data_IF_589744531775
#
_entry.id   IF_589744531775
#
_cell.length_a   1.000
_cell.length_b   1.000
_cell.length_c   1.000
_cell.angle_alpha   90.00
_cell.angle_beta   90.00
_cell.angle_gamma   90.00
#
_symmetry.space_group_name_H-M   'P 1'
#
loop_
_entity.id
_entity.type
_entity.pdbx_description
1 polymer ?
#
# COMPACT_ATOMS: atom_id res chain seq x y z
N UNK A 1 -26.09 3.18 -0.27
CA UNK A 1 -25.20 2.56 0.36
C UNK A 1 -25.73 1.33 0.80
N UNK A 2 -26.07 0.42 0.46
CA UNK A 2 -26.34 -1.34 0.51
C UNK A 2 -25.16 -1.67 1.97
N UNK A 3 -25.37 -1.87 2.78
CA UNK A 3 -24.23 -2.39 4.01
C UNK A 3 -24.92 -4.10 3.60
N UNK A 4 -23.95 -4.59 3.53
CA UNK A 4 -24.44 -6.27 3.33
C UNK A 4 -23.81 -6.85 4.32
N UNK A 5 -24.24 -6.17 5.45
CA UNK A 5 -23.43 -7.31 6.81
C UNK A 5 -23.27 -8.33 6.92
N UNK A 6 -24.69 -9.43 6.55
CA UNK A 6 -24.71 -11.02 6.10
C UNK A 6 -25.23 -10.99 5.12
N UNK A 7 -25.81 -12.09 3.76
CA UNK A 7 -26.22 -12.64 3.16
C UNK A 7 -26.15 -14.53 3.18
N UNK A 8 -26.47 -14.87 4.19
CA UNK A 8 -26.18 -16.63 4.43
C UNK A 8 -27.09 -17.14 3.64
N UNK A 9 -26.89 -17.86 2.59
CA UNK A 9 -28.06 -19.17 2.21
C UNK A 9 -26.91 -20.50 2.51
N UNK A 10 -27.26 -20.77 3.66
CA UNK A 10 -26.25 -22.54 4.03
C UNK A 10 -27.56 -23.08 4.28
N UNK A 11 -27.17 -24.74 3.45
CA UNK A 11 -28.07 -25.56 3.79
C UNK A 11 -28.14 -26.84 2.83
N UNK A 12 -28.28 -28.09 3.21
CA UNK A 12 -28.01 -29.68 3.11
C UNK A 12 -28.69 -29.62 1.69
N UNK A 13 -29.60 -28.58 0.82
CA UNK A 13 -30.62 -28.65 -0.24
C UNK A 13 -29.35 -28.34 -1.04
N UNK A 14 -29.89 -28.14 -2.73
CA UNK A 14 -29.26 -27.60 -3.95
C UNK A 14 -29.04 -25.76 -3.53
N UNK A 15 -27.64 -25.46 -3.87
CA UNK A 15 -27.22 -24.12 -3.57
C UNK A 15 -28.27 -23.08 -4.15
N UNK A 16 -28.56 -21.96 -3.36
CA UNK A 16 -29.44 -21.16 -3.69
C UNK A 16 -29.10 -19.91 -4.43
N UNK A 17 -29.75 -19.19 -5.16
CA UNK A 17 -29.34 -17.93 -5.78
C UNK A 17 -29.49 -16.63 -4.78
N UNK A 18 -27.94 -15.79 -5.00
CA UNK A 18 -28.01 -14.37 -4.26
C UNK A 18 -27.99 -13.66 -5.21
N UNK A 19 -29.00 -12.78 -5.48
CA UNK A 19 -28.46 -11.79 -6.56
C UNK A 19 -28.76 -10.20 -5.65
N UNK A 20 -27.91 -9.29 -6.01
CA UNK A 20 -27.70 -8.20 -5.54
C UNK A 20 -26.99 -6.79 -6.60
N UNK A 21 -28.01 -5.88 -6.70
CA UNK A 21 -28.17 -5.01 -7.23
C UNK A 21 -27.71 -3.83 -6.56
N UNK A 22 -26.76 -3.12 -6.73
CA UNK A 22 -26.23 -1.88 -5.89
C UNK A 22 -26.18 -0.79 -6.45
N UNK A 23 -25.27 0.52 -6.23
CA UNK A 23 -24.86 1.34 -6.68
C UNK A 23 -23.22 0.79 -6.58
N UNK A 24 -23.03 0.97 -5.19
CA UNK A 24 -21.92 0.38 -4.20
C UNK A 24 -22.15 -0.82 -3.33
N UNK A 25 -20.94 -1.50 -3.31
CA UNK A 25 -21.14 -2.75 -2.25
C UNK A 25 -19.82 -2.85 -1.30
N UNK A 26 -20.28 -2.75 -0.09
CA UNK A 26 -18.99 -2.24 0.99
C UNK A 26 -19.56 -3.96 1.58
N UNK A 27 -18.21 -4.66 2.01
CA UNK A 27 -17.99 -5.95 2.93
C UNK A 27 -16.89 -5.21 3.68
N UNK A 28 -17.10 -5.47 4.77
CA UNK A 28 -16.58 -5.05 5.64
C UNK A 28 -16.65 -5.99 7.33
N UNK A 29 -15.68 -6.88 6.93
CA UNK A 29 -15.68 -8.58 7.47
C UNK A 29 -17.19 -9.05 7.63
N UNK A 30 -17.70 -8.77 6.00
CA UNK A 30 -19.09 -9.24 5.44
C UNK A 30 -18.90 -10.46 5.06
N UNK A 31 -20.09 -11.40 4.29
CA UNK A 31 -20.33 -12.34 4.12
C UNK A 31 -21.39 -12.61 3.04
N UNK A 32 -21.15 -12.73 2.07
CA UNK A 32 -21.89 -13.36 0.85
C UNK A 32 -21.56 -14.91 0.33
N UNK A 33 -22.48 -15.95 0.65
CA UNK A 33 -22.36 -17.00 0.64
C UNK A 33 -23.51 -17.84 0.17
N UNK A 34 -23.42 -18.26 -1.03
CA UNK A 34 -24.47 -19.89 -1.49
C UNK A 34 -23.47 -20.80 -1.11
N UNK A 35 -22.65 -21.40 0.05
CA UNK A 35 -21.98 -22.51 0.41
C UNK A 35 -23.06 -23.70 0.83
N UNK A 36 -22.50 -24.59 0.16
CA UNK A 36 -23.42 -26.22 0.47
C UNK A 36 -22.24 -27.09 0.82
N UNK A 37 -23.03 -28.05 2.07
CA UNK A 37 -22.25 -29.10 2.82
C UNK A 37 -22.31 -30.47 2.08
N UNK A 38 -23.29 -30.36 0.96
CA UNK A 38 -23.32 -32.26 0.22
C UNK A 38 -24.08 -31.96 -1.09
N UNK A 39 -23.92 -30.56 -1.43
CA UNK A 39 -24.63 -30.55 -2.83
C UNK A 39 -24.10 -29.46 -3.42
N UNK A 40 -24.33 -29.44 -5.18
CA UNK A 40 -23.48 -28.43 -5.86
C UNK A 40 -23.62 -27.03 -5.06
N UNK A 41 -22.72 -26.30 -5.14
CA UNK A 41 -22.53 -25.06 -4.44
C UNK A 41 -23.76 -23.70 -5.90
N UNK A 42 -24.13 -22.71 -4.85
CA UNK A 42 -25.08 -21.97 -5.26
C UNK A 42 -24.93 -20.71 -6.74
N UNK A 43 -25.43 -19.96 -6.57
CA UNK A 43 -24.96 -19.20 -7.84
C UNK A 43 -24.82 -17.27 -6.88
N UNK A 44 -23.88 -16.73 -7.12
CA UNK A 44 -23.79 -15.32 -7.01
C UNK A 44 -23.82 -14.49 -7.83
N UNK A 45 -24.54 -13.62 -8.30
CA UNK A 45 -24.62 -12.82 -8.76
C UNK A 45 -24.81 -11.31 -8.63
N UNK A 46 -23.49 -10.16 -8.80
CA UNK A 46 -23.39 -8.84 -8.14
C UNK A 46 -23.27 -8.03 -9.19
N UNK A 47 -24.67 -7.37 -9.46
CA UNK A 47 -24.54 -6.53 -10.30
C UNK A 47 -24.24 -4.80 -9.62
N UNK A 48 -23.18 -4.77 -9.28
CA UNK A 48 -22.40 -3.11 -8.82
C UNK A 48 -22.16 -2.19 -9.56
N UNK A 49 -23.16 -1.34 -9.65
CA UNK A 49 -22.63 -0.26 -10.98
C UNK A 49 -21.17 0.58 -10.80
N UNK A 50 -20.62 0.96 -9.42
CA UNK A 50 -20.16 1.77 -9.03
C UNK A 50 -18.36 0.66 -8.66
N UNK A 51 -18.87 -0.05 -7.39
CA UNK A 51 -17.70 -0.12 -6.66
C UNK A 51 -18.20 -1.16 -5.55
N UNK A 52 -17.39 -2.40 -5.99
CA UNK A 52 -17.17 -3.53 -4.61
C UNK A 52 -15.88 -2.82 -4.04
N UNK A 53 -16.40 -2.52 -2.54
CA UNK A 53 -15.11 -2.41 -1.36
C UNK A 53 -14.93 -4.02 -0.49
N UNK A 54 -14.09 -4.88 -0.49
CA UNK A 54 -13.73 -6.10 0.59
C UNK A 54 -12.33 -5.37 1.25
N UNK A 55 -13.15 -5.85 3.12
CA UNK A 55 -12.11 -4.92 3.91
C UNK A 55 -12.59 -6.25 5.04
N UNK A 56 -11.29 -6.27 5.58
CA UNK A 56 -11.17 -6.99 7.16
C UNK A 56 -12.00 -8.22 7.35
N UNK A 57 -11.31 -9.32 5.98
CA UNK A 57 -11.47 -10.82 6.22
C UNK A 57 -12.98 -11.12 5.42
N UNK A 58 -12.84 -10.30 4.69
CA UNK A 58 -14.61 -10.50 3.63
C UNK A 58 -14.42 -11.90 2.80
N UNK A 59 -15.89 -12.18 2.97
CA UNK A 59 -15.85 -13.59 1.86
C UNK A 59 -17.13 -13.43 1.00
N UNK A 60 -17.08 -13.57 -0.62
CA UNK A 60 -17.48 -14.21 -1.41
C UNK A 60 -17.44 -15.24 -1.51
N UNK A 61 -18.86 -16.52 -1.58
CA UNK A 61 -18.06 -18.27 -1.65
C UNK A 61 -19.49 -18.51 -1.92
N UNK A 62 -19.27 -19.61 -3.27
CA UNK A 62 -20.06 -20.80 -3.77
C UNK A 62 -19.52 -22.03 -3.47
N UNK A 63 -18.32 -21.69 -2.48
CA UNK A 63 -17.72 -23.14 -2.09
C UNK A 63 -18.91 -24.80 -1.56
N UNK A 64 -18.26 -25.46 -2.50
CA UNK A 64 -19.44 -26.31 -2.01
C UNK A 64 -18.35 -27.89 -1.60
N UNK A 65 -19.36 -28.96 -0.77
CA UNK A 65 -18.47 -29.66 0.09
C UNK A 65 -17.86 -29.73 0.86
N UNK A 66 -17.73 -30.79 1.51
CA UNK A 66 -16.68 -31.86 3.19
C UNK A 66 -16.03 -32.51 2.62
N UNK A 67 -14.68 -32.83 3.45
CA UNK A 67 -14.17 -34.33 3.54
C UNK A 67 -15.42 -35.48 3.78
N UNK A 68 -16.94 -34.95 4.12
CA UNK A 68 -17.82 -36.04 4.23
C UNK A 68 -18.87 -36.29 3.45
N UNK A 69 -18.38 -35.17 2.84
CA UNK A 69 -19.83 -35.18 1.41
C UNK A 69 -19.52 -34.79 0.27
N UNK A 70 -19.37 -35.23 -1.18
CA UNK A 70 -19.06 -34.33 -2.04
C UNK A 70 -19.92 -32.67 -2.11
N UNK A 71 -19.50 -32.29 -3.89
CA UNK A 71 -20.38 -31.17 -3.97
C UNK A 71 -19.40 -30.64 -5.50
N UNK A 72 -20.05 -29.86 -6.57
CA UNK A 72 -19.33 -29.41 -7.21
C UNK A 72 -19.02 -27.74 -6.94
N UNK A 73 -18.07 -27.44 -6.84
CA UNK A 73 -18.35 -25.49 -6.55
C UNK A 73 -19.44 -24.57 -7.64
N UNK A 74 -19.92 -23.52 -6.97
CA UNK A 74 -20.96 -23.34 -7.72
C UNK A 74 -20.23 -21.60 -8.68
N UNK A 75 -21.35 -20.85 -9.02
CA UNK A 75 -20.59 -19.40 -9.92
C UNK A 75 -21.09 -18.53 -9.45
N UNK A 76 -20.40 -17.67 -9.43
CA UNK A 76 -19.90 -16.50 -8.65
C UNK A 76 -19.75 -15.06 -9.77
N UNK A 77 -21.19 -14.24 -10.61
CA UNK A 77 -20.38 -13.53 -11.65
C UNK A 77 -20.74 -12.00 -10.71
N UNK A 78 -19.66 -11.47 -11.32
CA UNK A 78 -19.79 -10.34 -10.62
C UNK A 78 -19.73 -9.07 -11.47
N UNK A 79 -19.87 -8.09 -12.16
CA UNK A 79 -19.87 -7.12 -12.82
C UNK A 79 -19.95 -5.77 -12.09
N UNK A 80 -18.96 -5.20 -12.26
CA UNK A 80 -18.47 -3.87 -11.36
C UNK A 80 -17.82 -2.71 -12.20
N UNK A 81 -17.33 -1.77 -12.38
CA UNK A 81 -16.74 -0.80 -12.40
C UNK A 81 -15.73 -1.13 -11.87
N UNK A 82 -15.57 -1.18 -10.19
CA UNK A 82 -14.26 -1.31 -9.71
C UNK A 82 -14.26 -2.36 -8.64
N UNK A 83 -13.30 -3.16 -8.67
CA UNK A 83 -13.41 -4.56 -7.32
C UNK A 83 -12.35 -3.81 -6.60
N UNK A 84 -12.10 -3.49 -5.40
CA UNK A 84 -10.85 -3.48 -4.22
C UNK A 84 -11.31 -4.17 -3.25
N UNK A 85 -10.19 -4.82 -3.16
CA UNK A 85 -9.95 -5.44 -1.78
C UNK A 85 -8.69 -4.79 -0.92
N UNK A 86 -9.12 -4.54 0.77
CA UNK A 86 -7.81 -4.15 0.99
C UNK A 86 -6.62 -5.05 1.10
N UNK A 87 -5.43 -5.02 0.79
CA UNK A 87 -4.40 -5.80 0.73
C UNK A 87 -4.02 -6.27 2.57
N UNK A 88 -3.47 -7.50 2.15
CA UNK A 88 -3.14 -8.24 3.54
C UNK A 88 -4.20 -8.40 4.47
N UNK A 89 -5.28 -8.10 4.25
CA UNK A 89 -6.31 -8.59 4.89
C UNK A 89 -7.50 -9.67 4.76
N UNK A 90 -6.35 -11.09 4.08
CA UNK A 90 -7.38 -12.34 3.62
C UNK A 90 -8.83 -12.11 2.67
N UNK A 91 -9.11 -11.03 2.14
CA UNK A 91 -10.30 -11.12 1.56
C UNK A 91 -10.67 -12.04 0.36
N UNK A 92 -11.61 -12.69 0.40
CA UNK A 92 -11.67 -13.40 -0.50
C UNK A 92 -12.69 -14.15 -1.80
N UNK A 93 -12.46 -14.70 -3.07
CA UNK A 93 -13.30 -14.74 -3.75
C UNK A 93 -13.60 -16.27 -4.16
N UNK A 94 -14.34 -17.23 -3.51
CA UNK A 94 -14.46 -19.07 -3.99
C UNK A 94 -15.33 -19.70 -4.13
N UNK A 95 -15.10 -20.08 -5.35
CA UNK A 95 -15.98 -21.06 -5.84
C UNK A 95 -15.29 -22.41 -5.74
N UNK A 96 -14.95 -22.95 -4.82
CA UNK A 96 -14.03 -23.98 -4.75
C UNK A 96 -14.91 -25.30 -4.17
N UNK A 97 -14.44 -26.83 -4.65
CA UNK A 97 -14.94 -27.92 -4.43
C UNK A 97 -14.20 -28.24 -3.20
N UNK A 98 -14.53 -28.90 -2.59
CA UNK A 98 -13.96 -30.28 -1.55
C UNK A 98 -13.50 -31.24 -2.78
N UNK A 99 -14.85 -32.21 -3.00
CA UNK A 99 -14.32 -33.20 -3.66
C UNK A 99 -14.83 -33.23 -5.07
N UNK A 100 -15.57 -32.51 -5.46
CA UNK A 100 -16.21 -32.22 -6.84
C UNK A 100 -15.18 -31.49 -7.61
N UNK A 101 -15.55 -31.28 -8.68
CA UNK A 101 -15.31 -29.95 -9.44
C UNK A 101 -15.40 -28.52 -9.07
N UNK A 102 -14.40 -27.78 -9.33
CA UNK A 102 -14.18 -26.47 -8.69
C UNK A 102 -14.99 -25.95 -9.69
N UNK A 103 -16.00 -24.44 -8.99
CA UNK A 103 -17.04 -24.07 -9.84
C UNK A 103 -16.11 -22.46 -10.86
N UNK A 104 -17.08 -21.78 -11.29
CA UNK A 104 -16.82 -20.69 -12.07
C UNK A 104 -17.06 -19.34 -11.07
N UNK A 105 -15.98 -18.41 -11.61
CA UNK A 105 -15.83 -16.88 -10.93
C UNK A 105 -15.39 -16.30 -12.64
N UNK A 106 -16.43 -15.42 -12.67
CA UNK A 106 -16.30 -14.56 -13.42
C UNK A 106 -16.82 -13.09 -13.35
N UNK A 107 -15.70 -12.26 -13.58
CA UNK A 107 -15.20 -11.05 -12.95
C UNK A 107 -15.06 -9.73 -14.07
N UNK A 108 -16.38 -9.06 -14.09
CA UNK A 108 -16.23 -8.05 -15.35
C UNK A 108 -15.85 -6.82 -14.25
N UNK A 109 -15.01 -6.39 -14.86
CA UNK A 109 -14.64 -4.68 -14.18
C UNK A 109 -13.48 -4.11 -14.48
N UNK A 110 -13.76 -2.87 -14.63
CA UNK A 110 -12.70 -2.21 -15.65
C UNK A 110 -10.81 -1.91 -14.37
N UNK A 111 -11.13 -2.10 -13.20
CA UNK A 111 -9.95 -2.34 -12.66
C UNK A 111 -10.12 -3.41 -11.36
N UNK A 112 -9.80 -4.36 -11.52
CA UNK A 112 -9.45 -5.22 -9.88
C UNK A 112 -7.75 -4.57 -9.26
N UNK A 113 -8.14 -4.45 -7.66
CA UNK A 113 -6.88 -3.83 -6.69
C UNK A 113 -7.09 -4.53 -5.68
N UNK A 114 -5.50 -5.63 -5.46
CA UNK A 114 -5.42 -6.33 -4.23
C UNK A 114 -6.05 -7.62 -4.09
N UNK A 115 -6.20 -8.22 -4.58
CA UNK A 115 -7.08 -9.65 -5.52
C UNK A 115 -6.01 -10.46 -6.09
N UNK A 116 -5.80 -11.88 -5.34
CA UNK A 116 -4.84 -12.41 -6.71
C UNK A 116 -5.48 -13.30 -7.20
N UNK A 117 -5.95 -14.09 -8.52
CA UNK A 117 -6.22 -15.09 -9.19
C UNK A 117 -5.13 -16.18 -8.35
N UNK A 118 -5.75 -17.66 -7.76
CA UNK A 118 -4.50 -18.54 -7.73
C UNK A 118 -4.67 -19.99 -7.96
N UNK A 119 -4.32 -20.61 -8.76
CA UNK A 119 -4.77 -21.67 -9.40
C UNK A 119 -4.44 -22.60 -8.07
N UNK A 120 -4.84 -23.83 -8.35
CA UNK A 120 -4.34 -25.05 -7.16
C UNK A 120 -2.97 -25.13 -6.68
N UNK A 121 -2.11 -25.32 -7.89
CA UNK A 121 -0.54 -25.38 -7.43
C UNK A 121 0.00 -24.28 -6.94
N UNK A 122 -0.77 -22.86 -7.27
CA UNK A 122 -0.20 -21.82 -6.36
C UNK A 122 -0.13 -21.84 -4.68
N UNK A 123 -1.55 -22.76 -4.49
CA UNK A 123 -1.86 -22.54 -3.24
C UNK A 123 -1.27 -23.64 -2.55
N UNK A 124 -0.92 -24.73 -2.98
CA UNK A 124 0.23 -26.02 -2.82
C UNK A 124 1.12 -25.25 -2.25
N UNK A 125 1.72 -24.54 -2.95
CA UNK A 125 3.18 -23.70 -3.24
C UNK A 125 2.73 -22.87 -1.84
N UNK A 126 2.27 -21.77 -1.38
CA UNK A 126 2.36 -21.45 -0.74
C UNK A 126 1.69 -21.44 0.34
N UNK A 127 1.15 -22.59 0.87
CA UNK A 127 0.17 -23.16 1.92
C UNK A 127 1.42 -23.99 2.56
N UNK A 128 2.24 -24.78 1.37
CA UNK A 128 3.53 -26.14 1.89
C UNK A 128 2.67 -27.22 2.07
N UNK A 129 1.25 -27.71 1.49
CA UNK A 129 0.47 -28.58 1.88
C UNK A 129 -0.31 -29.44 0.77
N UNK A 130 -0.29 -30.61 0.47
CA UNK A 130 -1.04 -30.97 -0.47
C UNK A 130 -2.55 -31.71 -0.05
N UNK A 131 -2.59 -31.47 1.13
CA UNK A 131 -3.82 -31.92 2.15
C UNK A 131 -5.32 -31.02 1.81
N UNK A 132 -5.92 -31.58 1.30
CA UNK A 132 -6.34 -31.21 0.74
C UNK A 132 -8.14 -30.51 1.73
N UNK A 133 -7.76 -30.50 3.51
CA UNK A 133 -8.31 -30.12 4.49
C UNK A 133 -7.79 -28.48 4.89
N UNK A 134 -6.44 -28.47 4.39
CA UNK A 134 -5.63 -27.42 4.25
C UNK A 134 -5.97 -26.53 3.29
N UNK A 135 -6.27 -27.18 2.19
CA UNK A 135 -5.90 -26.32 0.90
C UNK A 135 -6.89 -25.30 0.86
N UNK A 136 -6.62 -24.29 1.21
CA UNK A 136 -7.71 -23.22 1.67
C UNK A 136 -6.74 -21.85 1.59
N UNK A 137 -7.61 -20.90 0.46
CA UNK A 137 -6.77 -19.39 0.67
C UNK A 137 -7.45 -18.87 2.17
N UNK A 138 -8.19 -19.31 2.66
CA UNK A 138 -8.38 -18.84 3.96
C UNK A 138 -7.22 -18.37 4.96
N UNK A 139 -6.46 -19.92 4.54
CA UNK A 139 -4.75 -19.76 5.81
C UNK A 139 -3.72 -19.13 4.54
N UNK A 140 -4.00 -18.49 4.24
CA UNK A 140 -3.10 -17.16 3.64
C UNK A 140 -3.40 -15.67 4.45
N UNK A 141 -2.82 -14.98 4.14
CA UNK A 141 -2.74 -13.47 4.81
C UNK A 141 -3.51 -13.00 3.21
N UNK A 142 -3.11 -13.38 1.72
CA UNK A 142 -3.39 -12.29 0.68
C UNK A 142 -4.83 -12.40 0.53
N UNK A 143 -5.44 -11.89 -0.13
CA UNK A 143 -6.58 -11.65 -0.54
C UNK A 143 -6.91 -12.31 -2.18
N UNK A 144 -7.27 -13.66 -1.98
CA UNK A 144 -7.15 -14.31 -3.69
C UNK A 144 -8.51 -14.72 -3.89
N UNK A 145 -8.73 -14.99 -5.56
CA UNK A 145 -9.80 -15.23 -5.83
C UNK A 145 -9.51 -16.72 -6.46
N UNK A 146 -10.44 -18.04 -6.38
CA UNK A 146 -10.61 -19.20 -6.60
C UNK A 146 -11.72 -20.38 -7.11
N UNK A 147 -11.26 -20.84 -7.72
CA UNK A 147 -12.14 -21.93 -8.18
C UNK A 147 -12.03 -23.08 -8.53
N UNK A 148 -11.06 -23.79 -7.56
CA UNK A 148 -10.26 -25.19 -7.27
C UNK A 148 -11.15 -26.60 -7.02
N UNK A 149 -10.90 -27.70 -7.22
CA UNK A 149 -10.99 -28.82 -6.56
C UNK A 149 -9.82 -28.83 -5.93
N UNK A 150 -10.33 -29.24 -4.19
CA UNK A 150 -9.56 -29.34 -3.46
C UNK A 150 -8.85 -31.11 -3.07
N UNK A 151 -9.57 -31.80 -3.95
CA UNK A 151 -9.27 -33.41 -4.10
C UNK A 151 -8.58 -33.94 -5.10
N UNK A 152 -8.67 -33.47 -6.47
CA UNK A 152 -8.64 -33.55 -7.48
C UNK A 152 -8.30 -31.97 -8.83
N UNK A 153 -6.79 -32.41 -8.69
CA UNK A 153 -6.52 -31.14 -9.73
C UNK A 153 -7.32 -31.09 -11.82
N UNK A 154 -7.03 -32.35 -11.58
CA UNK A 154 -7.99 -32.29 -13.01
C UNK A 154 -9.18 -31.71 -12.81
N UNK A 155 -10.36 -31.49 -11.59
CA UNK A 155 -11.17 -30.99 -12.03
C UNK A 155 -11.03 -29.76 -11.20
N UNK A 156 -10.16 -28.69 -11.32
CA UNK A 156 -10.26 -27.27 -11.30
C UNK A 156 -11.10 -26.81 -12.40
N UNK A 157 -12.09 -25.48 -11.66
CA UNK A 157 -12.35 -24.88 -12.01
C UNK A 157 -11.98 -23.53 -13.12
N UNK A 158 -12.94 -22.44 -13.12
CA UNK A 158 -12.26 -21.35 -13.67
C UNK A 158 -12.51 -20.14 -13.01
N UNK A 159 -11.43 -19.23 -12.75
CA UNK A 159 -11.46 -17.88 -12.91
C UNK A 159 -11.37 -17.42 -14.27
N UNK A 160 -12.32 -16.30 -14.47
CA UNK A 160 -12.08 -15.86 -15.57
C UNK A 160 -11.94 -13.93 -15.30
N UNK A 161 -11.14 -13.14 -15.67
CA UNK A 161 -11.11 -11.63 -15.47
C UNK A 161 -11.26 -10.97 -16.87
N UNK A 162 -12.46 -10.12 -16.94
CA UNK A 162 -12.58 -9.75 -17.96
C UNK A 162 -13.07 -8.24 -17.85
N UNK A 163 -11.31 -7.14 -18.34
CA UNK A 163 -11.95 -5.95 -18.30
C UNK A 163 -12.51 -5.05 -20.01
N UNK A 164 -13.24 -4.34 -19.92
CA UNK A 164 -14.50 -3.96 -20.95
C UNK A 164 -12.91 -2.86 -21.50
N UNK A 165 -12.75 -2.70 -22.54
CA UNK A 165 -11.50 -2.07 -23.35
C UNK A 165 -12.14 -0.59 -22.88
N UNK A 166 -11.01 -0.02 -22.62
CA UNK A 166 -11.38 1.76 -22.32
C UNK A 166 -10.47 2.77 -23.55
N UNK A 167 -11.21 2.94 -24.30
CA UNK A 167 -11.02 3.63 -25.32
C UNK A 167 -9.81 5.07 -24.61
N UNK A 168 -8.59 5.03 -24.49
CA UNK A 168 -7.74 6.10 -24.35
C UNK A 168 -8.01 7.32 -24.87
N UNK A 169 -8.10 7.17 -26.25
CA UNK A 169 -8.60 8.61 -27.04
C UNK A 169 -9.46 9.67 -26.79
N UNK A 170 -10.45 9.19 -25.74
CA UNK A 170 -11.19 9.64 -25.26
C UNK A 170 -10.69 11.11 -24.21
N UNK A 171 -9.37 10.97 -23.39
CA UNK A 171 -8.86 11.86 -22.91
C UNK A 171 -8.13 12.40 -23.46
N UNK A 172 -7.47 12.50 -24.69
CA UNK A 172 -6.73 13.52 -25.26
C UNK A 172 -6.83 14.61 -25.98
N UNK A 173 -6.88 15.65 -25.04
CA UNK A 173 -6.98 17.26 -25.38
C UNK A 173 -5.67 17.13 -26.83
N UNK A 174 -6.27 17.96 -27.72
CA UNK A 174 -5.33 18.26 -28.92
C UNK A 174 -4.35 19.01 -28.22
N UNK A 175 -3.20 19.29 -28.16
CA UNK A 175 -2.65 20.48 -27.53
C UNK A 175 -2.89 21.03 -29.08
N UNK A 176 -2.83 22.23 -28.48
CA UNK A 176 -3.45 23.90 -29.40
C UNK A 176 -2.57 23.71 -30.38
N UNK A 177 -2.14 23.41 -31.68
CA UNK A 177 -1.11 23.48 -32.83
C UNK A 177 -0.41 24.73 -33.09
N UNK A 178 -1.10 26.00 -32.63
CA UNK A 178 -0.78 27.50 -32.59
C UNK A 178 0.44 27.68 -31.54
N UNK A 179 1.82 27.11 -31.82
CA UNK A 179 3.27 27.29 -31.06
C UNK A 179 2.94 29.29 -31.24
N UNK A 180 2.74 30.13 -30.78
CA UNK A 180 3.01 31.44 -30.76
C UNK A 180 4.26 31.67 -30.91
N UNK A 181 4.98 31.79 -32.34
CA UNK A 181 6.15 32.32 -32.50
C UNK A 181 6.37 33.61 -31.34
N UNK A 182 6.72 33.27 -30.60
CA UNK A 182 7.87 34.53 -29.35
C UNK A 182 8.79 35.39 -30.35
N UNK A 183 9.17 34.51 -31.35
CA UNK A 183 10.12 35.62 -32.21
C UNK A 183 9.57 36.82 -32.93
N UNK A 184 8.10 36.57 -32.94
CA UNK A 184 6.88 37.80 -33.94
C UNK A 184 6.48 38.64 -32.60
N UNK A 185 7.14 38.68 -31.40
CA UNK A 185 6.25 39.01 -30.15
C UNK A 185 7.36 40.10 -29.49
N UNK A 186 8.48 40.27 -30.16
CA UNK A 186 9.61 41.11 -29.68
C UNK A 186 9.35 42.63 -29.98
N UNK A 187 8.31 42.92 -29.74
CA UNK A 187 8.24 44.66 -30.05
C UNK A 187 9.60 45.43 -30.24
N UNK A 188 9.50 45.94 -31.30
CA UNK A 188 10.38 46.72 -31.87
C UNK A 188 9.83 48.05 -31.46
N UNK A 189 10.98 48.40 -30.25
CA UNK A 189 10.91 49.43 -29.42
C UNK A 189 11.04 50.54 -30.33
N UNK A 190 10.77 51.63 -30.18
CA UNK A 190 10.80 52.89 -31.01
C UNK A 190 12.18 53.86 -30.85
N UNK A 191 12.29 53.21 -31.89
CA UNK A 191 13.36 54.20 -32.42
C UNK A 191 13.11 55.41 -33.50
N UNK A 192 13.33 56.47 -32.03
CA UNK A 192 12.60 57.87 -32.49
C UNK A 192 13.77 58.39 -33.18
N UNK A 193 13.39 58.85 -34.55
CA UNK A 193 14.30 59.97 -35.01
C UNK A 193 15.16 60.26 -34.73
N UNK A 194 16.50 60.27 -35.76
CA UNK A 194 17.65 60.90 -36.39
C UNK A 194 18.16 61.80 -35.43
N UNK A 195 19.21 61.36 -34.71
CA UNK A 195 20.21 62.02 -34.05
C UNK A 195 21.47 60.87 -33.61
N UNK A 196 22.17 61.93 -34.52
CA UNK A 196 23.65 60.81 -34.45
C UNK A 196 24.30 59.56 -33.68
N UNK A 197 24.52 58.39 -34.41
CA UNK A 197 24.76 57.49 -34.45
C UNK A 197 26.22 57.85 -33.73
N UNK A 198 26.66 58.58 -33.06
CA UNK A 198 28.43 58.89 -32.62
C UNK A 198 28.46 58.57 -30.91
N UNK A 199 27.86 57.56 -30.72
CA UNK A 199 28.55 56.79 -29.59
C UNK A 199 28.09 55.57 -29.27
N UNK A 200 28.41 54.56 -30.11
CA UNK A 200 28.64 52.95 -29.92
C UNK A 200 29.28 52.91 -28.57
N UNK A 201 28.70 52.31 -27.12
CA UNK A 201 29.70 52.33 -26.58
C UNK A 201 29.97 50.77 -26.62
N UNK A 202 31.31 50.64 -26.63
CA UNK A 202 32.22 49.52 -27.03
C UNK A 202 31.87 48.05 -25.18
N UNK A 203 31.41 47.49 -25.63
CA UNK A 203 31.63 46.34 -24.48
C UNK A 203 32.93 45.71 -24.72
N UNK A 204 34.14 45.67 -23.88
CA UNK A 204 35.68 45.25 -23.78
C UNK A 204 34.95 44.17 -22.70
N UNK A 205 35.14 42.56 -23.48
CA UNK A 205 35.57 41.61 -22.61
C UNK A 205 36.87 41.09 -22.39
N UNK A 206 37.33 41.51 -21.20
CA UNK A 206 38.63 40.96 -20.85
C UNK A 206 38.70 39.07 -20.82
N UNK A 207 38.98 38.88 -21.19
CA UNK A 207 38.66 37.37 -21.02
C UNK A 207 39.67 36.85 -19.93
N UNK A 208 39.04 36.15 -18.98
CA UNK A 208 39.81 35.00 -18.71
C UNK A 208 38.61 33.89 -18.52
N UNK A 209 38.36 33.02 -19.99
CA UNK A 209 39.26 32.06 -19.85
C UNK A 209 38.71 30.65 -19.34
N UNK A 210 38.04 29.91 -19.69
CA UNK A 210 37.54 28.32 -19.12
C UNK A 210 36.50 28.09 -20.02
N UNK A 211 36.72 27.19 -20.95
CA UNK A 211 35.79 26.59 -21.31
C UNK A 211 35.29 25.45 -20.38
N UNK A 212 33.87 25.00 -20.05
CA UNK A 212 33.37 24.01 -19.12
C UNK A 212 34.35 22.97 -18.83
N UNK A 213 34.85 21.86 -18.18
CA UNK A 213 35.81 21.09 -18.31
C UNK A 213 34.54 19.74 -18.86
N UNK A 214 35.10 19.18 -19.81
CA UNK A 214 34.85 18.18 -20.39
C UNK A 214 34.28 16.78 -19.04
N UNK A 215 33.12 16.54 -18.77
CA UNK A 215 31.86 16.12 -17.92
C UNK A 215 32.71 14.47 -17.99
N UNK A 216 33.77 13.95 -19.19
CA UNK A 216 33.98 12.30 -18.86
C UNK A 216 35.59 12.80 -18.49
N UNK A 217 35.80 13.69 -18.13
CA UNK A 217 37.87 13.47 -17.68
C UNK A 217 37.99 13.38 -16.32
N UNK A 218 38.56 12.48 -16.18
CA UNK A 218 38.69 11.45 -14.69
C UNK A 218 39.06 12.69 -13.41
N UNK A 219 38.28 12.91 -12.37
CA UNK A 219 38.95 13.86 -11.48
C UNK A 219 39.98 13.55 -10.98
N UNK A 220 41.05 14.33 -10.67
CA UNK A 220 42.42 14.40 -10.63
C UNK A 220 42.52 15.03 -9.28
N UNK A 221 42.48 14.15 -8.15
CA UNK A 221 42.30 14.46 -6.51
C UNK A 221 43.51 15.42 -6.08
N UNK A 222 43.61 17.20 -6.38
CA UNK A 222 44.64 17.52 -5.60
C UNK A 222 44.20 17.31 -4.14
N UNK A 223 44.71 15.98 -3.21
CA UNK A 223 44.53 16.51 -1.77
C UNK A 223 45.08 17.37 -0.97
N UNK A 224 45.03 18.30 -0.54
CA UNK A 224 45.12 19.34 0.26
C UNK A 224 45.27 18.46 1.86
N UNK A 225 46.34 18.11 2.26
CA UNK A 225 46.96 18.00 3.57
C UNK A 225 46.57 18.55 4.37
N UNK A 226 45.39 19.25 5.01
CA UNK A 226 45.35 19.70 6.13
C UNK A 226 45.90 19.17 7.38
N UNK A 227 47.24 19.66 7.25
CA UNK A 227 47.82 20.06 9.14
C UNK A 227 47.12 19.68 10.35
N UNK A 228 47.18 18.05 10.61
CA UNK A 228 46.52 18.11 11.96
C UNK A 228 47.82 18.15 12.81
N UNK A 229 46.99 19.11 13.67
CA UNK A 229 47.74 19.81 15.29
C UNK A 229 48.59 18.59 16.02
N UNK A 230 50.09 19.04 15.80
CA UNK A 230 50.89 18.03 16.59
C UNK A 230 50.67 17.90 17.89
N UNK A 231 50.31 16.53 18.32
CA UNK A 231 50.77 15.95 19.95
C UNK A 231 52.35 15.75 19.78
N UNK A 232 52.34 16.39 21.13
CA UNK A 232 53.60 17.01 21.74
C UNK A 232 54.72 15.32 22.22
N UNK A 233 55.74 14.94 21.60
CA UNK A 233 56.52 14.51 21.71
C UNK A 233 56.46 13.10 22.89
N UNK A 234 56.46 11.74 22.75
CA UNK A 234 57.30 10.80 23.51
C UNK A 234 58.57 10.18 23.07
N UNK A 235 59.56 10.54 23.19
CA UNK A 235 60.72 9.97 23.45
C UNK A 235 60.22 8.61 23.76
N UNK A 236 60.79 7.39 22.72
CA UNK A 236 61.04 6.48 23.55
C UNK A 236 62.41 5.86 24.75
N UNK A 237 62.05 5.01 25.40
CA UNK A 237 62.45 3.29 25.69
C UNK A 237 62.77 2.93 27.27
N UNK A 238 61.96 1.88 27.06
CA UNK A 238 62.29 0.81 28.01
C UNK A 238 62.76 1.21 30.04
N UNK A 239 61.97 0.50 30.63
CA UNK A 239 62.45 -0.36 31.24
C UNK A 239 60.77 -1.46 31.74
N UNK A 240 61.10 -2.63 32.36
CA UNK A 240 60.40 -3.34 32.61
C UNK A 240 60.54 -3.30 34.51
N UNK A 241 59.68 -4.24 35.09
CA UNK A 241 59.84 -4.53 36.42
C UNK A 241 59.29 -3.42 37.92
N UNK A 242 57.95 -4.41 38.08
CA UNK A 242 57.68 -4.61 39.65
C UNK A 242 56.84 -3.38 40.96
N UNK A 243 56.66 -4.07 41.33
CA UNK A 243 56.43 -3.84 42.89
C UNK A 243 55.30 -2.52 43.09
N UNK A 244 54.21 -2.72 43.28
CA UNK A 244 53.37 -2.92 45.17
C UNK A 244 52.28 -1.72 45.45
N UNK A 245 51.32 -2.19 45.89
CA UNK A 245 50.35 -1.86 46.35
C UNK A 245 49.43 -0.16 46.40
N UNK A 246 48.41 -0.92 46.35
CA UNK A 246 47.31 0.35 46.61
C UNK A 246 46.42 -0.66 47.71
N UNK A 247 46.04 -0.14 48.95
CA UNK A 247 44.91 -0.43 49.89
C UNK A 247 43.52 -0.02 49.49
N UNK A 248 42.58 -0.93 49.51
CA UNK A 248 41.18 -0.80 50.42
C UNK A 248 40.51 0.68 50.31
N UNK A 249 39.64 0.67 49.72
CA UNK A 249 38.38 0.95 50.59
C UNK A 249 36.86 0.25 50.07
N UNK A 250 36.25 -0.91 50.84
CA UNK A 250 35.27 -1.72 50.96
C UNK A 250 33.36 -1.14 50.47
N UNK A 251 33.09 -2.10 49.80
CA UNK A 251 31.90 -2.27 48.85
C UNK A 251 30.69 -1.64 49.41
N UNK A 252 29.76 -1.14 48.60
CA UNK A 252 28.53 -0.84 49.05
C UNK A 252 27.51 -1.69 47.73
N UNK A 253 26.83 -2.77 47.61
CA UNK A 253 26.25 -3.18 46.87
C UNK A 253 24.69 -2.51 47.04
N UNK A 254 24.23 -2.31 46.20
CA UNK A 254 22.41 -2.40 45.26
C UNK A 254 22.29 -2.80 43.82
N UNK A 255 21.87 -3.35 43.76
CA UNK A 255 21.52 -3.93 42.68
C UNK A 255 20.32 -3.25 42.61
N UNK A 256 20.09 -2.20 41.05
CA UNK A 256 18.85 -1.88 40.46
C UNK A 256 18.55 -2.59 39.19
N UNK A 257 17.76 -2.99 39.29
CA UNK A 257 17.07 -3.98 37.53
C UNK A 257 16.87 -2.86 37.00
N UNK A 258 17.21 -2.94 35.46
CA UNK A 258 16.25 -2.65 34.97
C UNK A 258 15.08 -3.08 34.53
N UNK A 259 14.18 -2.25 35.00
CA UNK A 259 12.88 -2.80 34.84
C UNK A 259 12.46 -2.19 33.73
N UNK A 260 11.84 -3.38 32.17
CA UNK A 260 11.30 -2.61 31.04
C UNK A 260 10.20 -1.49 31.54
N UNK A 261 10.51 -0.63 30.96
CA UNK A 261 9.18 0.66 30.28
C UNK A 261 7.96 -0.06 29.51
N UNK A 262 6.60 -0.22 30.09
CA UNK A 262 5.83 -1.05 29.37
C UNK A 262 5.43 0.23 28.59
N UNK A 263 5.30 0.30 27.32
CA UNK A 263 5.06 1.20 26.28
C UNK A 263 3.70 1.38 26.16
N UNK A 264 2.91 2.30 26.40
CA UNK A 264 1.55 2.39 26.39
C UNK A 264 0.97 3.33 25.11
N UNK A 265 -0.03 2.54 24.82
CA UNK A 265 -0.52 2.51 23.75
C UNK A 265 -1.27 3.91 23.52
N UNK A 266 -1.39 4.82 22.55
CA UNK A 266 -2.24 6.29 22.72
C UNK A 266 -3.50 5.53 22.55
N UNK A 267 -4.96 5.91 23.10
CA UNK A 267 -6.31 5.33 22.65
C UNK A 267 -7.25 6.89 22.26
N UNK A 268 -6.28 8.02 22.07
CA UNK A 268 -7.35 8.70 21.67
C UNK A 268 -6.47 10.18 21.23
N UNK A 269 -7.32 10.72 20.61
CA UNK A 269 -6.23 11.58 19.53
C UNK A 269 -7.18 13.33 20.14
N UNK A 270 -6.88 13.87 20.52
CA UNK A 270 -7.89 15.54 20.74
C UNK A 270 -7.39 16.51 20.46
N UNK A 271 -8.01 17.48 20.50
CA UNK A 271 -7.34 18.94 19.77
C UNK A 271 -7.44 19.83 21.05
N UNK A 272 -6.58 20.64 21.62
CA UNK A 272 -6.72 21.24 22.86
C UNK A 272 -7.42 22.71 22.50
N UNK A 273 -7.48 23.89 23.18
CA UNK A 273 -7.83 25.37 23.19
C UNK A 273 -7.08 25.72 22.46
N UNK A 274 -5.94 25.45 21.98
CA UNK A 274 -5.05 26.00 21.21
C UNK A 274 -4.94 25.62 19.91
N UNK A 275 -5.71 24.95 19.21
CA UNK A 275 -5.92 23.88 18.16
C UNK A 275 -4.55 23.10 17.85
N UNK A 276 -3.92 22.87 18.70
CA UNK A 276 -2.71 21.42 18.82
C UNK A 276 -3.49 20.24 19.35
N UNK A 277 -3.31 19.42 18.26
CA UNK A 277 -3.38 17.90 18.77
C UNK A 277 -2.32 16.83 19.67
N UNK A 278 -3.43 16.43 20.60
CA UNK A 278 -2.61 16.01 21.55
C UNK A 278 -3.10 14.57 21.83
N UNK A 279 -1.70 13.64 21.91
CA UNK A 279 -2.33 12.69 22.44
C UNK A 279 -2.90 11.85 23.88
N UNK A 280 -3.85 11.31 23.91
CA UNK A 280 -4.14 10.94 25.66
C UNK A 280 -4.25 9.54 25.27
N UNK A 281 -3.52 9.06 26.75
CA UNK A 281 -3.59 7.64 26.95
C UNK A 281 -3.74 7.26 28.51
N UNK A 282 -4.97 6.47 28.91
CA UNK A 282 -5.46 6.21 30.36
C UNK A 282 -4.84 4.89 31.24
N UNK A 283 -3.65 5.77 31.93
CA UNK A 283 -3.33 4.76 33.21
C UNK A 283 -4.00 4.88 33.87
N UNK A 284 -4.32 4.06 35.26
CA UNK A 284 -4.53 3.91 36.60
C UNK A 284 -4.42 5.20 36.99
N UNK A 285 -5.67 6.12 37.12
CA UNK A 285 -6.07 7.19 37.91
C UNK A 285 -5.48 8.64 37.45
N UNK A 286 -4.96 9.12 36.28
CA UNK A 286 -4.76 9.98 36.09
C UNK A 286 -4.38 10.47 34.30
N UNK A 287 -4.98 11.16 33.25
CA UNK A 287 -4.63 11.33 32.54
C UNK A 287 -3.59 12.46 32.32
N UNK A 288 -2.98 11.68 31.55
CA UNK A 288 -1.34 12.37 31.06
C UNK A 288 -1.48 12.89 29.70
N UNK A 289 -1.02 13.88 29.27
CA UNK A 289 -0.96 14.77 28.14
C UNK A 289 0.13 14.63 27.84
N UNK A 290 0.91 13.61 26.57
CA UNK A 290 1.91 14.20 25.83
C UNK A 290 2.21 14.66 24.76
N UNK A 291 2.85 15.74 24.25
CA UNK A 291 2.77 16.28 23.58
C UNK A 291 3.31 16.34 21.57
N UNK A 292 2.87 16.08 21.26
CA UNK A 292 2.92 15.28 19.92
C UNK A 292 4.39 15.84 18.92
N UNK A 293 4.94 16.63 19.16
CA UNK A 293 5.77 17.10 18.35
C UNK A 293 6.16 17.31 17.10
N UNK A 294 4.54 17.36 16.07
CA UNK A 294 4.42 17.39 15.07
C UNK A 294 3.69 18.77 14.46
N UNK A 295 4.79 19.45 13.67
CA UNK A 295 3.95 20.64 12.96
C UNK A 295 3.30 20.52 12.43
N UNK A 296 1.70 21.59 12.79
CA UNK A 296 0.35 21.41 12.40
C UNK A 296 0.65 21.76 10.79
N UNK A 297 -0.23 21.87 10.15
CA UNK A 297 -0.50 21.68 8.62
C UNK A 297 -1.97 22.70 8.69
N UNK A 298 -1.91 23.97 8.40
CA UNK A 298 -2.87 24.87 8.82
C UNK A 298 -3.32 24.97 7.38
N UNK A 299 -4.65 24.01 6.91
CA UNK A 299 -5.21 24.55 5.84
C UNK A 299 -6.12 25.90 6.21
N UNK A 300 -5.54 27.03 5.43
CA UNK A 300 -6.53 28.16 5.71
C UNK A 300 -7.63 28.36 4.23
N UNK A 301 -8.72 27.36 4.46
CA UNK A 301 -10.13 27.85 3.85
C UNK A 301 -11.02 28.42 4.28
N UNK A 302 -11.43 29.80 3.87
CA UNK A 302 -11.93 31.11 4.58
C UNK A 302 -13.89 30.43 3.67
N UNK A 303 -15.09 30.08 4.07
CA UNK A 303 -15.81 30.74 4.04
C UNK A 303 -16.77 32.07 4.83
N UNK A 304 -17.20 32.48 4.39
CA UNK A 304 -17.40 33.65 4.84
C UNK A 304 -19.20 33.45 4.59
N UNK A 305 -20.18 33.49 5.35
CA UNK A 305 -21.41 33.67 5.63
C UNK A 305 -22.26 34.62 4.75
N UNK A 306 -22.96 34.38 3.91
CA UNK A 306 -23.91 35.36 3.65
C UNK A 306 -24.99 34.84 3.15
#
# INVERSE_FOLDING_TARGET
>A
MADASQSIARGAGPGGTVDITSQQLQLNRGLITAETVASAGGNIILNITEIITLQNGSRISTTAGTALAGGDGGNIDINTIYLVATPDENNDITANAFAGAGGSVLVTAEGIFGLTPRSRAELEQLLGTNDPALLDPINLPSSDITAISRTNPQLDGQVVISSPDIDPNQGTIALPENIVDASRLIAQGCSGGSIAATEIGSLIVTGRGGLPSDPTSSLTSNQLLLDWATAEDIPSSNEDVTNREIPQSTPATTTSEIRPQQLQEVQALSINEAGEVVLLAQGDGQLSAVGSGLPVLTCAGAIQEE
#
